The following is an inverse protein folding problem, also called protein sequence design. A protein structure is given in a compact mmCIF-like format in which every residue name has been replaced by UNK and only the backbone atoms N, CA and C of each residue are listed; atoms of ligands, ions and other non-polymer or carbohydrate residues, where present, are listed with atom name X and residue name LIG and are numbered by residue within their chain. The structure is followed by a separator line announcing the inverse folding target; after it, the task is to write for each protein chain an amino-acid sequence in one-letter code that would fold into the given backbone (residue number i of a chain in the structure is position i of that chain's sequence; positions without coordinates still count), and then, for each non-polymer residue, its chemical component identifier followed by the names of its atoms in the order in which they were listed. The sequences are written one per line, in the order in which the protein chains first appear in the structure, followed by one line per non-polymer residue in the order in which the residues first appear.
data_IF_254321735049
#
_entry.id   IF_254321735049
#
_cell.length_a   1.000
_cell.length_b   1.000
_cell.length_c   1.000
_cell.angle_alpha   90.00
_cell.angle_beta   90.00
_cell.angle_gamma   90.00
#
_symmetry.space_group_name_H-M   'P 1'
#
loop_
_entity.id
_entity.type
_entity.pdbx_description
1 polymer ?
#
# COMPACT_ATOMS: atom_id res chain seq x y z
N UNK A 1 10.90 -61.24 23.34
CA UNK A 1 11.00 -61.49 22.37
C UNK A 1 9.61 -60.52 21.51
N UNK A 2 9.43 -58.70 21.77
CA UNK A 2 10.59 -57.97 21.13
C UNK A 2 10.74 -57.71 19.52
N UNK A 3 10.11 -57.22 18.73
CA UNK A 3 9.04 -56.32 18.38
C UNK A 3 8.92 -56.20 17.34
N UNK A 4 7.58 -56.36 16.46
CA UNK A 4 7.19 -55.95 15.50
C UNK A 4 7.56 -54.67 14.83
N UNK A 5 7.94 -54.85 13.63
CA UNK A 5 8.43 -53.42 12.66
C UNK A 5 7.17 -52.30 12.09
N UNK A 6 7.12 -51.82 13.02
CA UNK A 6 6.16 -50.78 12.88
C UNK A 6 6.35 -49.45 11.98
N UNK A 7 5.84 -49.86 11.00
CA UNK A 7 5.90 -48.62 10.18
C UNK A 7 5.49 -46.99 10.26
N UNK A 8 6.32 -46.18 11.38
CA UNK A 8 5.59 -45.14 11.48
C UNK A 8 6.52 -43.91 10.24
N UNK A 9 5.44 -44.16 9.50
CA UNK A 9 5.35 -42.84 8.23
C UNK A 9 4.94 -41.27 9.15
N UNK A 10 6.09 -40.58 9.84
CA UNK A 10 6.09 -39.56 10.06
C UNK A 10 6.26 -38.45 9.20
N UNK A 11 4.80 -38.26 8.88
CA UNK A 11 4.25 -37.12 7.61
C UNK A 11 4.91 -36.02 8.40
N UNK A 12 6.51 -35.20 8.32
CA UNK A 12 6.49 -33.78 9.25
C UNK A 12 5.67 -32.99 8.18
N UNK A 13 4.45 -32.55 8.92
CA UNK A 13 4.25 -30.88 8.30
C UNK A 13 4.59 -29.92 8.66
N UNK A 14 6.18 -30.03 9.78
CA UNK A 14 6.99 -29.28 10.03
C UNK A 14 8.09 -28.82 8.47
N UNK A 15 8.93 -30.11 8.07
CA UNK A 15 9.93 -29.71 7.05
C UNK A 15 9.54 -29.01 6.00
N UNK A 16 8.71 -28.99 5.22
CA UNK A 16 8.22 -28.30 4.16
C UNK A 16 8.16 -26.84 4.44
N UNK A 17 7.29 -26.57 5.71
CA UNK A 17 6.96 -25.13 6.16
C UNK A 17 8.81 -24.12 6.48
N UNK A 18 9.18 -25.12 7.57
CA UNK A 18 10.80 -24.14 8.47
C UNK A 18 12.13 -24.25 6.94
N UNK A 19 11.45 -24.84 5.79
CA UNK A 19 12.30 -24.83 4.64
C UNK A 19 12.19 -23.66 3.61
N UNK A 20 10.78 -23.63 3.55
CA UNK A 20 10.12 -22.66 2.65
C UNK A 20 10.73 -21.19 3.37
N UNK A 21 10.10 -20.94 4.45
CA UNK A 21 11.04 -19.72 5.71
C UNK A 21 12.89 -19.87 5.59
N UNK A 22 13.22 -20.70 5.66
CA UNK A 22 15.06 -20.62 5.32
C UNK A 22 14.92 -19.88 4.06
N UNK A 23 14.43 -20.61 2.78
CA UNK A 23 14.78 -20.01 1.35
C UNK A 23 14.67 -18.47 1.45
N UNK A 24 13.22 -18.57 2.09
CA UNK A 24 12.81 -16.84 2.00
C UNK A 24 13.58 -16.13 2.73
N UNK A 25 13.73 -16.18 3.85
CA UNK A 25 14.75 -15.71 5.17
C UNK A 25 16.24 -15.26 4.35
N UNK A 26 16.66 -16.36 3.42
CA UNK A 26 18.01 -16.83 3.14
C UNK A 26 18.15 -15.24 1.76
N UNK A 27 16.76 -15.41 1.03
CA UNK A 27 16.43 -14.42 0.17
C UNK A 27 16.48 -12.77 0.30
N UNK A 28 15.74 -12.51 1.56
CA UNK A 28 16.00 -11.77 2.03
C UNK A 28 16.91 -10.66 2.29
N UNK A 29 17.89 -11.65 3.39
CA UNK A 29 19.27 -11.41 3.62
C UNK A 29 20.39 -11.21 2.67
N UNK A 30 19.60 -11.65 1.19
CA UNK A 30 20.88 -11.13 0.50
C UNK A 30 21.86 -12.28 0.16
N UNK A 31 21.68 -14.18 0.62
CA UNK A 31 22.14 -14.62 0.84
C UNK A 31 21.58 -15.85 -0.05
N UNK A 32 21.49 -15.39 -1.48
CA UNK A 32 20.57 -16.15 -2.80
C UNK A 32 21.20 -17.25 -2.69
N UNK A 33 22.63 -17.54 -2.99
CA UNK A 33 23.13 -18.45 -3.50
C UNK A 33 23.24 -19.66 -2.11
N UNK A 34 23.51 -19.20 -1.01
CA UNK A 34 22.72 -19.73 0.12
C UNK A 34 21.45 -21.01 -0.43
N UNK A 35 20.54 -19.68 0.03
CA UNK A 35 19.10 -20.06 -0.81
C UNK A 35 18.78 -21.25 -1.84
N UNK A 36 19.71 -20.87 -2.77
CA UNK A 36 19.56 -21.35 -3.95
C UNK A 36 20.48 -23.01 -3.75
N UNK A 37 21.43 -23.18 -2.93
CA UNK A 37 22.07 -24.68 -2.43
C UNK A 37 20.93 -25.37 -1.83
N UNK A 38 20.28 -24.30 -0.74
CA UNK A 38 18.96 -24.97 0.33
C UNK A 38 18.21 -25.78 -0.69
N UNK A 39 17.48 -25.20 -1.96
CA UNK A 39 16.39 -25.42 -2.48
C UNK A 39 16.81 -26.58 -3.66
N UNK A 40 18.19 -26.54 -4.41
CA UNK A 40 18.71 -27.72 -5.05
C UNK A 40 18.99 -28.99 -3.86
N UNK A 41 19.13 -29.06 -2.91
CA UNK A 41 19.88 -29.94 -1.84
C UNK A 41 18.23 -30.77 -1.55
N UNK A 42 17.05 -30.02 -2.25
CA UNK A 42 15.67 -30.18 -1.75
C UNK A 42 15.23 -31.73 -2.65
N UNK A 43 14.83 -33.25 -1.70
CA UNK A 43 14.40 -33.80 -2.19
C UNK A 43 13.28 -33.86 -3.08
N UNK A 44 11.78 -33.45 -2.96
CA UNK A 44 11.00 -33.14 -2.94
C UNK A 44 10.65 -31.60 -3.29
N UNK A 45 10.61 -30.91 -4.17
CA UNK A 45 10.51 -29.87 -4.73
C UNK A 45 9.76 -29.17 -4.99
N UNK A 46 8.36 -28.85 -4.13
CA UNK A 46 6.94 -28.06 -4.17
C UNK A 46 6.82 -26.98 -5.04
N UNK A 47 5.69 -26.80 -5.13
CA UNK A 47 5.31 -25.41 -5.79
C UNK A 47 5.90 -24.36 -5.19
N UNK A 48 5.28 -24.59 -3.92
CA UNK A 48 5.86 -23.03 -2.58
C UNK A 48 7.03 -23.11 -3.08
N UNK A 49 8.08 -24.08 -2.58
CA UNK A 49 9.66 -24.05 -2.57
C UNK A 49 9.94 -22.86 -3.91
N UNK A 50 9.96 -23.53 -5.13
CA UNK A 50 9.67 -22.76 -6.40
C UNK A 50 9.57 -21.75 -5.73
N UNK A 51 8.16 -21.40 -5.69
CA UNK A 51 7.95 -19.52 -5.70
C UNK A 51 8.74 -18.98 -4.53
N UNK A 52 9.16 -19.27 -3.37
CA UNK A 52 10.24 -19.00 -2.26
C UNK A 52 11.48 -18.41 -2.81
N UNK A 53 12.06 -19.47 -3.96
CA UNK A 53 13.04 -19.47 -4.18
C UNK A 53 13.20 -17.98 -5.73
N UNK A 54 12.37 -18.11 -6.29
CA UNK A 54 11.85 -17.39 -7.40
C UNK A 54 11.73 -16.33 -7.02
N UNK A 55 10.92 -15.72 -5.85
CA UNK A 55 10.90 -14.45 -5.10
C UNK A 55 11.95 -13.85 -4.66
N UNK A 56 13.14 -14.86 -3.96
CA UNK A 56 14.37 -14.56 -3.16
C UNK A 56 15.33 -13.82 -4.99
N UNK A 57 15.46 -14.31 -5.65
CA UNK A 57 15.80 -14.01 -6.74
C UNK A 57 15.72 -12.71 -7.70
N UNK A 58 13.97 -12.31 -7.04
CA UNK A 58 13.68 -10.72 -7.34
C UNK A 58 14.36 -9.78 -6.76
N UNK A 59 14.45 -10.15 -5.04
CA UNK A 59 14.78 -9.55 -3.87
C UNK A 59 16.23 -9.33 -4.17
N UNK A 60 16.93 -10.20 -5.09
CA UNK A 60 18.45 -9.66 -4.83
C UNK A 60 18.73 -9.34 -6.39
N UNK A 61 17.57 -8.48 -7.30
CA UNK A 61 17.96 -7.81 -8.04
C UNK A 61 18.37 -8.93 -9.62
N UNK A 62 18.04 -10.18 -9.32
CA UNK A 62 18.23 -11.61 -10.46
C UNK A 62 17.43 -11.83 -11.17
N UNK A 63 16.43 -11.14 -11.86
CA UNK A 63 15.43 -11.30 -12.92
C UNK A 63 15.29 -12.44 -14.01
N UNK A 64 16.39 -12.51 -14.35
CA UNK A 64 17.01 -13.66 -15.73
C UNK A 64 16.93 -15.16 -14.48
N UNK A 65 17.28 -15.08 -13.65
CA UNK A 65 17.49 -16.16 -12.97
C UNK A 65 16.29 -16.85 -12.53
N UNK A 66 15.21 -16.18 -12.09
CA UNK A 66 13.91 -16.03 -11.89
C UNK A 66 13.05 -16.65 -12.53
N UNK A 67 13.17 -15.50 -13.80
CA UNK A 67 12.64 -16.62 -15.10
C UNK A 67 12.79 -18.17 -15.47
N UNK A 68 14.27 -17.94 -15.45
CA UNK A 68 15.05 -19.04 -15.81
C UNK A 68 14.56 -20.50 -15.04
N UNK A 69 14.39 -19.84 -13.72
CA UNK A 69 13.39 -21.10 -12.96
C UNK A 69 12.73 -21.18 -12.80
N UNK A 70 11.61 -20.59 -13.23
CA UNK A 70 9.67 -20.29 -12.76
C UNK A 70 9.80 -21.29 -14.72
N UNK A 71 10.57 -21.30 -15.34
CA UNK A 71 10.85 -22.10 -17.17
C UNK A 71 10.78 -23.78 -16.22
N UNK A 72 11.83 -23.85 -15.43
CA UNK A 72 12.20 -25.36 -14.94
C UNK A 72 11.14 -25.54 -14.14
N UNK A 73 10.28 -25.17 -13.41
CA UNK A 73 8.90 -25.15 -12.90
C UNK A 73 8.51 -26.87 -13.61
N UNK A 74 8.23 -27.73 -12.94
CA UNK A 74 7.11 -28.79 -13.63
C UNK A 74 5.77 -28.42 -13.78
N UNK A 75 5.22 -27.77 -12.85
CA UNK A 75 3.68 -27.45 -12.38
C UNK A 75 3.47 -25.94 -12.25
N UNK A 76 2.86 -25.91 -12.76
CA UNK A 76 3.00 -23.75 -12.73
C UNK A 76 1.61 -23.60 -12.11
N UNK A 77 0.98 -22.56 -11.26
CA UNK A 77 -0.06 -21.89 -10.75
C UNK A 77 -0.55 -21.35 -10.84
N UNK A 78 -1.61 -20.40 -10.66
CA UNK A 78 -1.90 -18.88 -10.80
C UNK A 78 -0.94 -17.95 -9.86
N UNK A 79 -0.53 -18.99 -8.36
CA UNK A 79 0.19 -18.45 -7.37
C UNK A 79 1.48 -17.64 -8.04
N UNK A 80 2.23 -18.70 -8.82
CA UNK A 80 3.35 -19.11 -9.35
C UNK A 80 3.45 -17.59 -10.61
N UNK A 81 2.57 -17.70 -11.67
CA UNK A 81 2.39 -16.25 -12.32
C UNK A 81 2.49 -14.99 -11.72
N UNK A 82 1.49 -15.17 -10.53
CA UNK A 82 1.14 -13.79 -9.97
C UNK A 82 2.61 -13.47 -9.08
N UNK A 83 3.31 -14.35 -8.82
CA UNK A 83 4.53 -14.05 -8.16
C UNK A 83 5.56 -13.64 -9.30
N UNK A 84 5.57 -14.46 -10.33
CA UNK A 84 6.66 -13.59 -11.56
C UNK A 84 6.10 -12.49 -11.67
N UNK A 85 5.00 -12.06 -11.93
CA UNK A 85 4.11 -10.82 -12.50
C UNK A 85 4.37 -9.83 -11.54
N UNK A 86 4.47 -9.88 -10.45
CA UNK A 86 4.80 -8.90 -9.12
C UNK A 86 6.11 -8.80 -8.85
N UNK A 87 7.15 -9.92 -8.81
CA UNK A 87 8.37 -9.73 -9.04
C UNK A 87 8.86 -8.72 -10.17
N UNK A 88 8.67 -8.89 -11.11
CA UNK A 88 8.99 -7.73 -12.40
C UNK A 88 8.19 -6.41 -11.99
N UNK A 89 7.25 -6.24 -11.88
CA UNK A 89 6.97 -5.07 -11.14
C UNK A 89 7.68 -4.23 -10.24
N UNK A 90 7.79 -5.49 -9.33
CA UNK A 90 8.72 -4.70 -7.75
C UNK A 90 10.18 -4.19 -8.38
N UNK A 91 10.58 -4.79 -9.58
CA UNK A 91 11.88 -4.02 -9.73
C UNK A 91 11.99 -3.14 -11.46
N UNK A 92 10.56 -2.39 -11.36
CA UNK A 92 10.48 -1.22 -12.41
C UNK A 92 10.13 -2.14 -13.66
N UNK A 93 10.32 -3.51 -14.15
CA UNK A 93 10.38 -3.69 -15.51
C UNK A 93 8.96 -4.55 -15.66
N UNK A 94 7.70 -3.39 -15.88
CA UNK A 94 6.30 -3.43 -16.37
C UNK A 94 5.88 -4.36 -17.68
N UNK A 95 7.31 -3.80 -18.57
CA UNK A 95 6.95 -4.31 -19.70
C UNK A 95 7.23 -5.74 -19.49
N UNK A 96 8.16 -6.32 -19.37
CA UNK A 96 8.25 -8.11 -18.69
C UNK A 96 7.51 -8.54 -18.13
N UNK A 97 6.90 -8.01 -16.92
CA UNK A 97 5.71 -8.35 -16.57
C UNK A 97 4.44 -8.38 -17.68
N UNK A 98 4.20 -7.42 -18.40
CA UNK A 98 3.14 -7.81 -19.33
C UNK A 98 3.13 -8.58 -20.57
N UNK A 99 4.72 -8.98 -21.03
CA UNK A 99 4.74 -10.35 -21.49
C UNK A 99 4.55 -11.61 -20.77
N UNK A 100 5.29 -11.75 -19.79
CA UNK A 100 4.63 -12.82 -18.71
C UNK A 100 2.98 -12.76 -18.41
N UNK A 101 2.53 -11.50 -18.09
CA UNK A 101 0.87 -12.00 -18.13
C UNK A 101 0.31 -12.33 -19.09
N UNK A 102 0.59 -11.80 -20.57
CA UNK A 102 -0.05 -12.33 -21.70
C UNK A 102 0.34 -13.72 -22.02
N UNK A 103 1.62 -14.34 -21.46
CA UNK A 103 1.14 -15.64 -21.91
C UNK A 103 0.95 -16.51 -20.84
N UNK A 104 0.18 -16.13 -20.00
CA UNK A 104 -0.53 -16.76 -18.75
C UNK A 104 -1.60 -17.34 -19.27
N UNK A 105 -2.14 -18.82 -18.97
CA UNK A 105 -3.28 -19.57 -19.40
C UNK A 105 -4.52 -19.33 -18.66
N UNK A 106 -4.28 -18.93 -17.65
CA UNK A 106 -5.54 -18.70 -17.14
C UNK A 106 -5.26 -17.10 -16.32
N UNK A 107 -6.04 -16.42 -16.63
CA UNK A 107 -5.77 -15.06 -15.77
C UNK A 107 -7.29 -15.17 -14.59
N UNK A 108 -6.85 -14.78 -13.57
CA UNK A 108 -8.08 -14.38 -12.22
C UNK A 108 -7.83 -12.66 -11.65
N UNK A 109 -8.88 -12.28 -11.51
CA UNK A 109 -8.60 -10.74 -10.71
C UNK A 109 -7.51 -10.25 -10.67
N UNK A 110 -6.65 -11.01 -9.49
CA UNK A 110 -5.50 -10.77 -8.53
C UNK A 110 -4.47 -10.41 -9.97
N UNK A 111 -4.31 -11.16 -11.05
CA UNK A 111 -3.39 -11.29 -12.19
C UNK A 111 -3.75 -9.59 -13.28
N UNK A 112 -4.79 -9.59 -13.06
CA UNK A 112 -5.14 -8.17 -13.77
C UNK A 112 -4.78 -7.24 -12.88
N UNK A 113 -5.54 -7.02 -11.94
CA UNK A 113 -5.29 -5.67 -10.91
C UNK A 113 -3.59 -5.85 -10.29
N UNK A 114 -3.20 -6.95 -10.21
CA UNK A 114 -1.09 -6.23 -10.22
C UNK A 114 -0.56 -5.78 -11.70
N UNK A 115 -1.07 -6.33 -12.75
CA UNK A 115 -1.02 -5.66 -14.04
C UNK A 115 -1.21 -3.98 -14.02
N UNK A 116 -2.44 -4.00 -13.56
CA UNK A 116 -2.74 -2.61 -13.12
C UNK A 116 -2.24 -1.29 -12.47
N UNK A 117 -2.18 -2.03 -11.97
CA UNK A 117 -1.09 -1.33 -10.22
C UNK A 117 0.50 -1.20 -10.79
N UNK A 118 1.02 -2.34 -11.82
CA UNK A 118 2.53 -1.92 -12.19
C UNK A 118 2.43 -0.40 -13.02
N UNK A 119 1.15 -1.09 -14.04
CA UNK A 119 1.37 0.36 -14.71
C UNK A 119 0.97 1.92 -14.08
N UNK A 120 0.30 1.91 -13.49
CA UNK A 120 -0.79 3.10 -12.31
C UNK A 120 1.09 3.50 -11.87
N UNK A 121 1.58 2.73 -10.78
CA UNK A 121 3.52 2.91 -10.49
C UNK A 121 4.06 3.48 -11.22
N UNK A 122 4.20 3.28 -12.14
CA UNK A 122 5.44 3.76 -13.49
C UNK A 122 4.39 5.17 -14.19
N UNK A 123 3.17 5.72 -14.00
CA UNK A 123 2.86 6.54 -14.47
C UNK A 123 2.17 6.70 -16.47
N UNK A 124 1.80 4.96 -16.34
CA UNK A 124 1.58 4.47 -17.64
C UNK A 124 -0.09 4.36 -17.61
N UNK A 125 -0.49 5.59 -17.49
CA UNK A 125 -2.13 5.64 -16.96
C UNK A 125 -2.96 5.14 -18.13
N UNK A 126 -2.83 5.30 -19.55
CA UNK A 126 -3.60 4.99 -20.21
C UNK A 126 -3.34 3.16 -20.82
N UNK A 127 -2.42 2.72 -20.07
CA UNK A 127 -2.11 1.11 -20.39
C UNK A 127 -3.12 0.45 -19.09
N UNK A 128 -2.96 0.98 -18.39
CA UNK A 128 -3.62 0.54 -16.88
C UNK A 128 -5.31 1.16 -16.89
N UNK A 129 -6.06 2.15 -17.68
CA UNK A 129 -7.26 2.15 -18.15
C UNK A 129 -7.35 1.14 -19.06
N UNK A 130 -6.94 1.25 -20.08
CA UNK A 130 -7.41 0.11 -21.26
C UNK A 130 -7.21 -1.13 -20.59
N UNK A 131 -6.31 -1.78 -19.89
CA UNK A 131 -5.97 -2.69 -18.96
C UNK A 131 -7.37 -3.30 -18.07
N UNK A 132 -7.82 -1.93 -17.45
CA UNK A 132 -9.17 -2.25 -16.20
C UNK A 132 -10.32 -2.28 -17.38
N UNK A 133 -10.42 -1.84 -18.18
CA UNK A 133 -11.39 -2.00 -19.14
C UNK A 133 -11.31 -3.59 -19.93
N UNK A 134 -10.72 -3.68 -20.26
CA UNK A 134 -10.75 -5.41 -20.62
C UNK A 134 -10.71 -6.24 -19.53
N UNK A 135 -10.59 -5.84 -18.52
CA UNK A 135 -10.94 -7.05 -16.92
C UNK A 135 -12.13 -7.25 -17.46
N UNK A 136 -12.41 -8.87 -17.22
CA UNK A 136 -13.88 -9.45 -17.73
C UNK A 136 -14.43 -9.04 -16.18
N UNK A 137 -14.39 -9.43 -15.21
CA UNK A 137 -14.56 -9.00 -13.65
C UNK A 137 -14.11 -7.89 -12.88
N UNK A 138 -14.32 -7.05 -12.47
CA UNK A 138 -13.75 -6.61 -11.69
C UNK A 138 -14.15 -5.72 -10.05
N UNK A 139 -13.23 -6.04 -8.80
CA UNK A 139 -14.03 -6.16 -7.89
C UNK A 139 -13.50 -4.47 -7.05
N UNK A 140 -13.75 -4.33 -5.80
CA UNK A 140 -13.23 -3.64 -5.22
C UNK A 140 -11.81 -2.69 -5.19
N UNK A 141 -11.30 -3.73 -4.86
CA UNK A 141 -9.69 -3.76 -5.23
C UNK A 141 -9.08 -3.13 -6.60
N UNK A 142 -9.83 -3.33 -7.68
CA UNK A 142 -9.12 -2.99 -9.13
C UNK A 142 -9.90 -1.42 -9.04
N UNK A 143 -11.14 -1.93 -8.61
CA UNK A 143 -11.64 -0.21 -8.87
C UNK A 143 -10.95 1.25 -7.91
N UNK A 144 -10.60 0.81 -6.55
CA UNK A 144 -9.40 1.42 -5.68
C UNK A 144 -8.23 1.72 -6.28
N UNK A 145 -7.39 0.93 -7.07
CA UNK A 145 -6.19 0.92 -7.77
C UNK A 145 -6.50 2.04 -8.44
N UNK A 146 -7.48 1.45 -9.84
CA UNK A 146 -7.66 2.79 -10.85
C UNK A 146 -7.72 4.07 -10.48
N UNK A 147 -8.60 3.80 -9.41
CA UNK A 147 -9.30 6.04 -8.39
C UNK A 147 -8.27 5.98 -7.98
N UNK A 148 -7.04 5.23 -7.36
CA UNK A 148 -5.76 6.01 -6.64
C UNK A 148 -4.91 6.15 -7.87
N UNK A 149 -4.52 5.52 -8.90
CA UNK A 149 -3.74 6.22 -10.14
C UNK A 149 -4.36 7.38 -10.97
N UNK A 150 -5.78 7.47 -11.32
CA UNK A 150 -6.43 8.88 -11.20
C UNK A 150 -5.92 9.56 -10.38
N UNK A 151 -6.08 9.58 -9.61
CA UNK A 151 -6.01 11.20 -8.09
C UNK A 151 -4.84 11.28 -8.27
N UNK A 152 -3.57 10.53 -7.91
CA UNK A 152 -2.06 10.63 -7.92
C UNK A 152 -1.41 11.38 -9.09
N UNK A 153 -2.14 11.14 -11.20
CA UNK A 153 -1.53 11.95 -11.84
C UNK A 153 -2.83 13.28 -11.52
N UNK A 154 -3.42 13.76 -10.78
CA UNK A 154 -4.51 14.66 -11.08
C UNK A 154 -5.20 14.92 -11.55
N UNK A 155 -5.82 13.52 -12.39
CA UNK A 155 -7.05 13.69 -13.47
C UNK A 155 -8.52 13.14 -12.44
N UNK A 156 -8.43 14.39 -11.03
CA UNK A 156 -9.72 14.36 -10.47
C UNK A 156 -11.28 13.95 -11.08
N UNK A 157 -11.14 14.40 -12.33
CA UNK A 157 -12.45 14.38 -12.93
C UNK A 157 -13.07 13.46 -13.23
N UNK A 158 -11.99 12.94 -13.99
CA UNK A 158 -12.01 11.49 -14.52
C UNK A 158 -12.14 10.52 -13.36
N UNK A 159 -11.51 10.99 -12.18
CA UNK A 159 -11.35 10.16 -10.85
C UNK A 159 -13.07 10.07 -10.41
N UNK A 160 -13.74 11.01 -10.59
CA UNK A 160 -15.33 10.88 -9.81
C UNK A 160 -15.58 10.42 -10.74
N UNK A 161 -15.87 10.46 -12.34
CA UNK A 161 -16.87 9.93 -13.35
C UNK A 161 -16.38 7.98 -12.74
N UNK A 162 -15.39 7.32 -12.46
CA UNK A 162 -14.88 6.13 -12.65
C UNK A 162 -15.27 5.81 -10.75
N UNK A 163 -15.47 6.57 -10.17
CA UNK A 163 -15.81 6.78 -8.38
C UNK A 163 -17.44 6.65 -8.39
N UNK A 164 -18.35 6.83 -9.85
CA UNK A 164 -19.36 7.11 -9.87
C UNK A 164 -20.46 5.75 -10.23
N UNK A 165 -19.40 5.49 -11.52
CA UNK A 165 -19.77 3.84 -11.89
C UNK A 165 -19.20 2.70 -10.86
N UNK A 166 -18.89 2.60 -9.78
CA UNK A 166 -18.66 2.04 -9.03
C UNK A 166 -19.90 1.15 -8.41
N UNK A 167 -20.31 -0.43 -8.40
CA UNK A 167 -21.11 -0.23 -7.53
C UNK A 167 -21.15 -0.62 -6.26
N UNK A 168 -20.11 -0.63 -5.58
CA UNK A 168 -20.15 -0.85 -4.37
C UNK A 168 -18.58 0.07 -4.03
N UNK A 169 -19.02 1.42 -3.04
CA UNK A 169 -18.30 2.50 -2.51
C UNK A 169 -17.98 2.34 -1.46
N UNK A 170 -16.69 1.71 -0.82
CA UNK A 170 -16.78 1.53 0.54
C UNK A 170 -15.82 2.62 1.36
N UNK A 171 -15.27 2.23 2.24
CA UNK A 171 -14.45 3.73 2.95
C UNK A 171 -13.22 4.26 2.60
N UNK A 172 -12.66 3.15 1.73
CA UNK A 172 -11.22 3.48 1.29
C UNK A 172 -11.62 3.94 0.12
N UNK A 173 -12.49 4.11 -0.85
CA UNK A 173 -13.14 4.70 -2.39
C UNK A 173 -13.17 5.47 -1.98
N UNK A 174 -14.30 6.14 -1.05
CA UNK A 174 -14.51 7.66 -0.73
C UNK A 174 -13.33 8.27 0.44
N UNK A 175 -12.24 7.94 0.82
CA UNK A 175 -11.22 8.25 1.33
C UNK A 175 -10.38 9.10 0.40
N UNK A 176 -9.97 7.82 -0.68
CA UNK A 176 -9.13 8.63 -1.63
C UNK A 176 -9.53 9.52 -2.59
N UNK A 177 -11.15 9.49 -3.15
CA UNK A 177 -11.46 10.44 -3.34
C UNK A 177 -11.66 12.25 -2.46
N UNK A 178 -12.17 11.97 -1.45
CA UNK A 178 -11.65 13.06 -0.19
C UNK A 178 -10.50 13.83 -0.81
N UNK A 179 -9.42 13.01 0.01
CA UNK A 179 -7.96 13.33 -0.23
C UNK A 179 -7.54 13.65 -1.36
N UNK A 180 -8.36 13.33 -2.81
CA UNK A 180 -7.69 13.99 -4.33
C UNK A 180 -9.07 15.35 -4.28
N UNK A 181 -9.49 15.64 -3.83
CA UNK A 181 -10.41 16.91 -4.06
C UNK A 181 -9.51 17.35 -2.96
N UNK A 182 -9.54 17.52 -1.79
CA UNK A 182 -8.32 18.25 -0.60
C UNK A 182 -7.03 18.67 -1.38
N UNK A 183 -6.21 17.46 -2.13
CA UNK A 183 -5.34 17.92 -2.99
C UNK A 183 -5.45 19.01 -4.17
N UNK A 184 -6.41 18.76 -4.47
CA UNK A 184 -6.82 20.36 -5.94
C UNK A 184 -7.23 21.54 -5.20
N UNK A 185 -7.63 21.53 -4.06
CA UNK A 185 -8.58 22.40 -3.43
C UNK A 185 -9.30 22.50 -3.46
N UNK A 186 -10.82 21.72 -4.17
CA UNK A 186 -11.99 21.86 -4.44
C UNK A 186 -12.76 20.75 -2.75
N UNK A 187 -12.22 21.61 -1.52
CA UNK A 187 -12.85 21.39 -0.68
C UNK A 187 -14.26 20.99 -0.58
N UNK A 188 -15.17 21.86 -1.14
CA UNK A 188 -16.69 21.47 -1.59
C UNK A 188 -16.85 19.93 -1.37
N UNK A 189 -16.38 19.55 -2.67
CA UNK A 189 -16.81 18.18 -3.11
C UNK A 189 -16.10 17.40 -2.02
N UNK A 190 -14.83 17.48 -2.05
CA UNK A 190 -14.22 16.39 -0.35
C UNK A 190 -15.34 16.78 0.56
N UNK A 191 -16.04 17.91 0.69
CA UNK A 191 -16.84 17.92 2.48
C UNK A 191 -18.27 17.40 1.41
N UNK A 192 -19.00 16.74 0.65
CA UNK A 192 -19.90 16.37 0.05
C UNK A 192 -19.84 14.64 0.39
N UNK A 193 -18.69 14.09 -0.23
CA UNK A 193 -18.47 12.82 0.05
C UNK A 193 -18.47 12.44 1.07
N UNK A 194 -17.24 13.46 2.15
CA UNK A 194 -17.44 12.93 3.35
C UNK A 194 -18.97 12.82 4.67
N UNK A 195 -19.63 14.07 3.71
CA UNK A 195 -21.04 13.74 4.73
C UNK A 195 -21.63 13.11 4.15
N UNK A 196 -21.58 12.41 2.69
CA UNK A 196 -22.45 10.93 2.66
C UNK A 196 -22.19 9.79 3.26
N UNK A 197 -20.94 9.86 3.56
CA UNK A 197 -20.44 8.80 4.63
C UNK A 197 -20.86 8.32 5.53
N UNK A 198 -21.84 6.95 5.13
CA UNK A 198 -22.99 5.99 6.58
C UNK A 198 -21.72 6.35 7.88
N UNK A 199 -20.61 5.50 7.54
CA UNK A 199 -19.72 5.73 8.97
C UNK A 199 -18.35 5.90 8.43
N UNK A 200 -17.28 6.94 9.46
CA UNK A 200 -16.76 7.79 9.51
C UNK A 200 -15.23 6.70 10.07
N UNK A 201 -14.47 6.43 9.67
CA UNK A 201 -13.31 5.55 10.39
C UNK A 201 -12.48 7.37 10.53
N UNK A 202 -11.56 7.11 11.65
CA UNK A 202 -10.50 7.63 12.18
C UNK A 202 -9.66 8.22 10.99
N UNK A 203 -9.85 7.38 9.82
CA UNK A 203 -8.80 8.03 8.42
C UNK A 203 -9.47 9.03 7.60
N UNK A 204 -10.86 8.84 7.58
CA UNK A 204 -11.44 9.94 6.81
C UNK A 204 -11.97 11.26 7.40
N UNK A 205 -12.09 11.25 8.78
CA UNK A 205 -11.67 12.31 9.72
C UNK A 205 -10.67 13.09 9.70
N UNK A 206 -9.11 12.61 9.75
CA UNK A 206 -8.04 12.79 9.50
C UNK A 206 -7.85 13.69 8.22
N UNK A 207 -8.27 13.07 7.50
CA UNK A 207 -8.03 13.27 5.50
C UNK A 207 -8.90 14.57 5.75
N UNK A 208 -9.89 14.42 6.18
CA UNK A 208 -10.41 16.08 5.61
C UNK A 208 -9.96 17.19 6.10
N UNK A 209 -9.65 17.09 7.99
CA UNK A 209 -8.94 18.04 8.41
C UNK A 209 -7.38 18.30 7.80
N UNK A 210 -6.86 17.09 7.63
CA UNK A 210 -5.58 17.77 7.03
C UNK A 210 -5.80 18.36 5.73
N UNK A 211 -6.90 18.14 4.91
CA UNK A 211 -7.22 18.81 3.56
C UNK A 211 -7.67 20.14 3.88
N UNK A 212 -8.83 20.94 5.13
CA UNK A 212 -8.58 21.70 5.61
C UNK A 212 -7.15 22.89 5.67
N UNK A 213 -6.35 22.02 6.32
CA UNK A 213 -4.93 22.66 6.71
C UNK A 213 -4.33 22.95 5.72
N UNK A 214 -4.11 21.97 4.64
CA UNK A 214 -3.23 22.07 3.59
C UNK A 214 -3.63 23.31 2.50
N UNK A 215 -4.99 23.72 2.56
CA UNK A 215 -5.90 25.01 1.55
C UNK A 215 -6.25 25.60 2.81
N UNK A 216 -5.33 25.92 3.72
CA UNK A 216 -5.11 27.61 4.54
C UNK A 216 -6.34 27.33 5.51
N UNK A 217 -7.43 26.62 5.44
CA UNK A 217 -8.81 26.60 6.27
C UNK A 217 -8.76 25.95 7.68
N UNK A 218 -7.29 26.35 8.33
CA UNK A 218 -7.31 26.04 9.50
C UNK A 218 -8.38 26.13 10.99
N UNK A 219 -9.21 26.91 10.40
CA UNK A 219 -10.52 27.45 11.46
C UNK A 219 -11.94 26.24 11.13
N UNK A 220 -11.98 25.64 9.82
CA UNK A 220 -13.18 24.83 9.47
C UNK A 220 -12.34 23.32 10.10
N UNK A 221 -10.82 23.19 9.68
CA UNK A 221 -10.30 22.18 10.49
C UNK A 221 -10.20 21.98 11.83
N UNK A 222 -9.97 23.03 12.33
CA UNK A 222 -10.75 23.44 14.21
C UNK A 222 -11.83 22.47 14.55
N UNK A 223 -13.09 23.20 13.86
CA UNK A 223 -14.48 22.69 14.30
C UNK A 223 -14.64 21.59 13.75
N UNK A 224 -13.95 20.79 13.04
CA UNK A 224 -14.10 19.58 12.35
C UNK A 224 -13.35 18.32 13.42
N UNK A 225 -12.12 19.04 13.59
CA UNK A 225 -11.26 18.05 15.00
C UNK A 225 -11.79 18.50 16.10
N UNK A 226 -12.74 19.23 16.42
CA UNK A 226 -13.26 19.48 18.02
C UNK A 226 -14.79 18.28 18.01
N UNK A 227 -15.33 18.00 16.51
CA UNK A 227 -16.30 17.18 16.74
C UNK A 227 -15.80 15.85 16.46
N UNK A 228 -14.78 15.45 16.39
CA UNK A 228 -13.99 13.93 15.64
C UNK A 228 -14.15 12.85 16.93
N UNK A 229 -14.95 12.34 17.15
CA UNK A 229 -15.07 10.88 17.92
C UNK A 229 -13.99 10.69 19.00
N UNK A 230 -12.90 10.11 17.93
CA UNK A 230 -11.64 9.85 18.74
C UNK A 230 -10.84 10.83 17.82
N UNK A 231 -9.85 10.90 18.91
CA UNK A 231 -8.56 11.88 18.19
C UNK A 231 -7.21 11.42 18.37
N UNK A 232 -6.68 10.54 17.66
CA UNK A 232 -5.14 10.07 17.34
C UNK A 232 -4.03 10.91 17.63
N UNK A 233 -3.28 10.32 17.60
CA UNK A 233 -1.69 11.30 17.55
C UNK A 233 -1.62 11.98 16.03
N UNK A 234 -2.26 11.22 14.99
CA UNK A 234 -2.20 11.98 13.44
C UNK A 234 -2.63 13.08 13.65
N UNK A 235 -3.96 13.24 13.89
CA UNK A 235 -4.95 14.14 13.59
C UNK A 235 -5.07 15.48 14.68
N UNK A 236 -4.21 15.12 15.94
CA UNK A 236 -3.53 16.66 16.76
C UNK A 236 -2.06 16.62 15.99
N UNK A 237 -1.44 15.69 15.25
CA UNK A 237 -0.07 16.37 14.56
C UNK A 237 -0.63 17.83 13.36
N UNK A 238 -1.92 16.89 12.58
CA UNK A 238 -2.12 17.63 11.36
C UNK A 238 -2.71 19.26 12.09
N UNK A 239 -3.26 19.18 13.21
CA UNK A 239 -3.79 20.32 13.50
C UNK A 239 -2.84 21.59 13.82
N UNK A 240 -1.81 20.81 14.69
CA UNK A 240 -0.62 21.42 15.02
C UNK A 240 0.17 21.96 13.66
N UNK A 241 0.63 21.40 13.06
CA UNK A 241 0.95 21.60 11.67
C UNK A 241 0.34 23.11 10.58
N UNK A 242 -1.17 22.71 11.27
CA UNK A 242 -1.81 23.59 10.26
C UNK A 242 -1.91 25.05 11.17
N UNK A 243 -1.54 25.28 12.04
CA UNK A 243 -1.78 26.27 13.01
C UNK A 243 -0.32 26.58 12.96
N UNK A 244 0.88 26.37 12.80
CA UNK A 244 1.86 26.19 12.89
C UNK A 244 2.43 27.26 11.26
N UNK A 245 1.96 26.67 10.79
CA UNK A 245 1.99 26.93 8.95
C UNK A 245 1.25 27.82 9.03
N UNK A 246 0.24 28.68 9.57
CA UNK A 246 -0.79 29.84 9.52
C UNK A 246 -0.05 30.88 10.63
N UNK A 247 0.85 30.80 10.94
CA UNK A 247 1.83 31.88 11.74
C UNK A 247 0.61 31.75 13.26
N UNK A 248 0.09 30.92 13.73
CA UNK A 248 -0.94 30.78 14.62
C UNK A 248 -0.45 29.74 16.19
N UNK A 249 0.99 30.17 16.51
CA UNK A 249 1.73 29.58 16.89
C UNK A 249 0.80 29.19 18.45
N UNK A 250 0.21 30.99 19.47
CA UNK A 250 -0.23 30.40 20.41
C UNK A 250 -1.53 29.70 20.45
N UNK A 251 -2.09 29.66 19.04
CA UNK A 251 -3.07 28.41 19.12
C UNK A 251 -2.38 26.85 18.69
N UNK A 252 -1.28 26.76 18.47
CA UNK A 252 -0.73 25.36 18.32
C UNK A 252 -0.14 25.26 19.86
N UNK A 253 0.43 26.01 20.51
CA UNK A 253 0.49 25.47 22.37
C UNK A 253 -0.25 25.41 22.73
N UNK A 254 -2.02 26.07 22.78
CA UNK A 254 -2.82 26.05 23.47
C UNK A 254 -3.47 24.41 23.06
N UNK A 255 -3.18 23.77 22.12
CA UNK A 255 -3.59 23.11 21.33
C UNK A 255 -2.69 21.96 21.99
N UNK A 256 -1.14 21.80 22.18
CA UNK A 256 -0.03 20.99 22.54
C UNK A 256 -0.70 21.03 23.65
N UNK A 257 -1.21 21.59 24.75
CA UNK A 257 -0.97 21.44 26.26
C UNK A 257 -2.10 21.07 26.55
N UNK A 258 -3.60 20.92 25.75
CA UNK A 258 -4.59 20.02 25.67
C UNK A 258 -4.43 18.38 25.49
N UNK A 259 -3.36 18.23 24.79
CA UNK A 259 -2.88 16.71 24.07
C UNK A 259 -3.03 15.90 25.49
N UNK A 260 -3.94 14.92 25.58
CA UNK A 260 -3.42 13.57 26.70
C UNK A 260 -2.07 12.97 26.68
N UNK A 261 -1.19 12.61 25.68
CA UNK A 261 -0.14 12.41 25.21
C UNK A 261 0.42 13.17 24.20
N UNK A 262 1.41 13.58 25.15
CA UNK A 262 2.81 14.11 24.03
C UNK A 262 3.77 13.59 23.60
N UNK A 263 3.49 13.55 22.06
CA UNK A 263 4.78 12.45 21.41
C UNK A 263 6.08 13.29 20.42
N UNK A 264 7.02 12.79 20.63
CA UNK A 264 8.04 13.12 19.87
C UNK A 264 7.85 14.04 18.24
N UNK A 265 6.85 12.96 17.43
CA UNK A 265 5.92 14.11 16.90
C UNK A 265 5.21 15.30 16.57
N UNK A 266 4.28 15.08 17.87
CA UNK A 266 3.92 16.47 18.02
C UNK A 266 5.32 17.34 18.42
N UNK A 267 5.88 17.21 19.24
CA UNK A 267 6.84 17.99 19.76
C UNK A 267 7.68 18.74 18.49
N UNK A 268 8.43 17.70 17.62
CA UNK A 268 8.81 18.49 16.22
C UNK A 268 8.12 19.48 15.60
N UNK A 269 7.10 19.19 15.19
CA UNK A 269 6.27 19.77 14.80
C UNK A 269 5.77 21.48 15.54
N UNK A 270 5.80 21.08 16.36
CA UNK A 270 5.95 22.59 16.95
C UNK A 270 7.12 23.27 17.08
N UNK A 271 8.47 22.51 17.37
CA UNK A 271 9.64 23.39 17.10
C UNK A 271 9.83 23.77 15.73
N UNK A 272 8.94 23.07 14.36
CA UNK A 272 9.38 23.52 13.49
C UNK A 272 8.42 24.62 13.22
N UNK A 273 7.68 24.78 13.60
CA UNK A 273 6.37 26.01 13.71
C UNK A 273 7.40 27.16 14.13
N UNK A 274 7.73 26.90 15.30
CA UNK A 274 8.89 28.19 16.14
C UNK A 274 9.91 28.26 15.30
N UNK A 275 10.46 27.41 14.69
CA UNK A 275 11.66 28.16 13.86
C UNK A 275 11.02 28.61 12.16
N UNK A 276 10.07 28.48 11.58
CA UNK A 276 9.35 28.89 10.34
C UNK A 276 8.75 30.44 10.80
N UNK A 277 8.23 30.93 11.99
CA UNK A 277 7.92 31.99 12.76
C UNK A 277 8.70 32.86 13.05
N UNK A 278 10.28 32.71 13.18
CA UNK A 278 11.37 33.34 13.70
C UNK A 278 11.29 33.42 15.48
N UNK A 279 10.10 32.75 16.01
CA UNK A 279 10.31 32.29 17.38
C UNK A 279 11.59 31.22 18.03
N UNK A 280 12.05 31.31 17.48
CA UNK A 280 13.20 30.08 18.02
C UNK A 280 13.46 30.17 19.39
N UNK A 281 13.89 30.65 20.01
CA UNK A 281 14.17 31.02 21.61
C UNK A 281 13.11 30.58 22.14
N UNK A 282 11.89 30.07 22.03
CA UNK A 282 10.67 29.15 22.40
C UNK A 282 10.87 27.46 22.26
N UNK A 283 11.42 27.39 20.90
CA UNK A 283 11.84 25.95 20.91
C UNK A 283 12.65 25.66 21.14
N UNK A 284 13.69 26.05 22.07
CA UNK A 284 14.07 25.49 23.12
C UNK A 284 14.09 25.11 24.80
N UNK A 285 12.29 25.70 24.88
CA UNK A 285 12.39 25.51 26.15
C UNK A 285 11.10 24.62 26.15
#
# INVERSE_FOLDING_TARGET
MRFLLNTCRAYSTSFPVVTRYRIAQLGRVGRIENARQVFDELPNKTVDSWNSIIAGYFQNNQPDEALLLFNKMPEKNIVSWNGLISGYIKNGMVTEAREVFDKMPERNVVSWTAMIRGHVQEGMMGEAVSLFWLMPEKNVVSWTVMLGGLIQEGRIDEARRLFDMMPEKDVVARTNMIAGYCKEGRLSDAREIFDEMPWRNVVAWTTMITGYVQNNRVDVARKLFEVMPVKNEVSWTAMLMGYTQCGRIKAALELFEAMPVKSVVTGNALILGFGQNGEVAKARR
#
